data_IF_286236079557
#
_entry.id   IF_286236079557
#
_cell.length_a   1.000
_cell.length_b   1.000
_cell.length_c   1.000
_cell.angle_alpha   90.00
_cell.angle_beta   90.00
_cell.angle_gamma   90.00
#
_symmetry.space_group_name_H-M   'P 1'
#
loop_
_entity.id
_entity.type
_entity.pdbx_description
1 polymer ?
#
# COMPACT_ATOMS: atom_id res chain seq x y z
N UNK A 1 -8.17 14.57 11.59
CA UNK A 1 -7.46 14.53 10.54
C UNK A 1 -5.39 14.48 10.49
N UNK A 2 -5.10 15.22 11.63
CA UNK A 2 -3.38 15.24 11.71
C UNK A 2 -2.90 13.48 12.79
N UNK A 3 -3.56 12.85 13.20
CA UNK A 3 -3.92 11.86 14.05
C UNK A 3 -4.15 10.58 13.14
N UNK A 4 -5.53 10.66 12.30
CA UNK A 4 -5.59 9.77 10.96
C UNK A 4 -4.06 9.50 10.30
N UNK A 5 -3.73 10.46 9.74
CA UNK A 5 -2.44 10.69 8.68
C UNK A 5 -1.49 10.19 9.96
N UNK A 6 -1.46 10.36 10.89
CA UNK A 6 -0.02 10.03 11.97
C UNK A 6 -0.12 8.22 11.98
N UNK A 7 -1.30 7.62 12.09
CA UNK A 7 -1.90 6.39 11.73
C UNK A 7 -0.96 5.92 10.15
N UNK A 8 -1.48 6.15 9.07
CA UNK A 8 -1.22 5.92 8.36
C UNK A 8 0.44 5.84 7.78
N UNK A 9 0.40 7.27 8.00
CA UNK A 9 2.26 7.23 8.29
C UNK A 9 3.42 6.57 9.27
N UNK A 10 2.42 5.74 10.50
CA UNK A 10 3.34 5.06 11.47
C UNK A 10 2.94 3.34 10.35
N UNK A 11 2.10 3.15 9.73
CA UNK A 11 1.70 1.91 8.67
C UNK A 11 2.44 2.08 7.53
N UNK A 12 2.78 3.37 6.76
CA UNK A 12 3.75 3.49 5.94
C UNK A 12 5.45 2.66 6.33
N UNK A 13 5.86 3.81 7.58
CA UNK A 13 6.99 3.09 8.17
C UNK A 13 6.91 1.56 8.40
N UNK A 14 5.89 0.73 8.72
CA UNK A 14 6.24 -0.69 9.65
C UNK A 14 6.10 -1.05 7.81
N UNK A 15 5.71 -0.89 6.78
CA UNK A 15 5.68 -1.67 5.69
C UNK A 15 6.69 -1.63 5.07
N UNK A 16 7.31 -0.14 5.01
CA UNK A 16 8.84 0.25 4.77
C UNK A 16 9.78 -1.34 5.62
N UNK A 17 9.97 -0.83 6.93
CA UNK A 17 10.92 -1.65 7.64
C UNK A 17 10.85 -3.42 7.32
N UNK A 18 9.53 -3.77 7.46
CA UNK A 18 8.81 -5.14 7.02
C UNK A 18 10.03 -5.99 5.16
N UNK A 19 9.33 -4.74 4.80
CA UNK A 19 9.57 -5.35 3.34
C UNK A 19 11.63 -4.95 3.04
N UNK A 20 11.96 -4.46 3.83
CA UNK A 20 13.79 -4.44 4.12
C UNK A 20 14.29 -5.09 3.88
N UNK A 21 14.05 -6.97 4.32
CA UNK A 21 14.61 -8.06 4.35
C UNK A 21 14.15 -8.57 2.86
N UNK A 22 13.27 -8.21 2.13
CA UNK A 22 13.23 -9.08 0.96
C UNK A 22 14.12 -8.66 -0.49
N UNK A 23 14.42 -9.98 -1.19
CA UNK A 23 14.93 -9.60 -2.27
C UNK A 23 15.22 -8.88 -2.74
N UNK A 24 14.15 -8.23 -3.30
CA UNK A 24 14.38 -7.17 -4.43
C UNK A 24 14.85 -5.85 -3.86
N UNK A 25 14.58 -6.07 -2.46
CA UNK A 25 14.66 -4.36 -1.87
C UNK A 25 16.67 -4.84 -1.63
N UNK A 26 16.97 -5.91 -1.32
CA UNK A 26 18.51 -5.76 -1.20
C UNK A 26 19.05 -5.64 -2.10
N UNK A 27 18.58 -5.99 -3.58
CA UNK A 27 19.01 -6.46 -4.64
C UNK A 27 19.24 -4.47 -4.94
N UNK A 28 18.26 -4.03 -4.76
CA UNK A 28 18.34 -2.14 -4.90
C UNK A 28 19.49 -1.76 -4.17
N UNK A 29 19.50 -1.73 -2.79
CA UNK A 29 20.34 -1.61 -1.64
C UNK A 29 22.19 -1.56 -2.58
N UNK A 30 22.22 -3.15 -2.39
CA UNK A 30 23.62 -3.49 -3.61
C UNK A 30 23.83 -3.15 -4.77
N UNK A 31 22.85 -2.57 -5.36
CA UNK A 31 23.14 -2.07 -6.70
C UNK A 31 23.61 -0.29 -6.48
N UNK A 32 22.64 0.27 -5.64
CA UNK A 32 22.85 1.54 -5.85
C UNK A 32 24.12 1.85 -4.43
N UNK A 33 24.27 0.74 -3.85
CA UNK A 33 25.77 0.97 -2.27
C UNK A 33 26.83 1.24 -3.36
N UNK A 34 27.39 0.66 -4.76
CA UNK A 34 28.44 0.63 -4.92
C UNK A 34 28.72 1.77 -5.70
N UNK A 35 28.36 2.97 -5.73
CA UNK A 35 28.54 4.34 -5.95
C UNK A 35 29.11 5.03 -4.73
N UNK A 36 30.01 5.11 -4.71
CA UNK A 36 30.41 6.01 -2.96
C UNK A 36 29.88 7.52 -3.07
N UNK A 37 28.39 7.82 -3.84
CA UNK A 37 27.75 9.11 -3.27
C UNK A 37 27.54 9.47 -2.04
N UNK A 38 27.89 10.21 -1.15
CA UNK A 38 28.01 10.68 0.12
C UNK A 38 26.17 10.83 0.01
N UNK A 39 25.61 9.80 1.12
CA UNK A 39 23.98 9.84 0.82
C UNK A 39 23.61 10.61 2.12
N UNK A 40 22.36 11.08 1.63
CA UNK A 40 21.52 12.41 2.88
C UNK A 40 20.18 11.91 3.08
N UNK A 41 20.04 10.78 2.79
CA UNK A 41 18.78 10.15 3.01
C UNK A 41 18.88 8.93 3.54
N UNK A 42 17.28 8.71 4.47
CA UNK A 42 17.97 7.05 4.81
C UNK A 42 16.95 5.92 4.43
N UNK A 43 17.45 4.94 3.77
CA UNK A 43 16.89 3.90 3.72
C UNK A 43 16.32 3.00 5.03
N UNK A 44 15.38 2.76 5.36
CA UNK A 44 14.76 1.91 6.72
C UNK A 44 15.20 0.88 6.90
N UNK A 45 15.60 0.01 8.02
CA UNK A 45 16.45 -1.11 8.19
C UNK A 45 17.80 -0.92 7.52
N UNK A 46 18.65 0.16 6.66
CA UNK A 46 19.74 0.29 6.56
C UNK A 46 20.73 0.82 7.14
N UNK A 47 21.70 0.48 7.27
CA UNK A 47 22.81 1.11 7.79
C UNK A 47 23.79 2.59 6.83
N UNK A 48 23.06 2.06 5.55
CA UNK A 48 24.11 3.16 4.39
C UNK A 48 22.64 4.35 4.22
N UNK A 49 22.92 5.55 3.90
CA UNK A 49 22.59 6.52 3.12
C UNK A 49 23.04 6.63 1.60
N UNK A 50 21.80 7.15 0.78
CA UNK A 50 21.44 7.15 -0.71
C UNK A 50 20.87 8.22 -1.01
N UNK A 51 21.31 9.00 -2.19
CA UNK A 51 20.37 10.02 -2.63
C UNK A 51 18.57 10.22 -2.40
N UNK A 52 18.40 11.59 -2.47
CA UNK A 52 16.89 11.60 -1.61
C UNK A 52 16.47 10.60 -3.26
N UNK A 53 16.62 10.60 -4.61
CA UNK A 53 16.07 9.46 -5.18
C UNK A 53 15.74 8.48 -5.01
N UNK A 54 17.25 7.40 -4.54
CA UNK A 54 17.43 6.29 -4.58
C UNK A 54 16.93 6.16 -2.77
N UNK A 55 16.98 6.26 -2.03
CA UNK A 55 16.01 6.30 -0.83
C UNK A 55 15.01 6.60 -1.26
N UNK A 56 14.04 7.65 -1.88
CA UNK A 56 12.99 7.15 -2.06
C UNK A 56 12.20 6.02 -2.82
N UNK A 57 12.87 5.77 -3.85
CA UNK A 57 12.81 4.41 -4.66
C UNK A 57 12.81 3.26 -4.13
N UNK A 58 14.14 3.02 -3.45
CA UNK A 58 14.17 1.85 -2.38
C UNK A 58 13.06 1.81 -0.86
N UNK A 59 12.78 2.58 -0.58
CA UNK A 59 11.91 2.44 0.83
C UNK A 59 10.14 2.67 0.10
N UNK A 60 10.18 3.20 -0.83
CA UNK A 60 9.00 2.71 -2.01
C UNK A 60 8.78 1.23 -2.14
N UNK A 61 10.20 0.48 -2.52
CA UNK A 61 10.12 -0.83 -2.71
C UNK A 61 9.83 -1.76 -1.17
N UNK A 62 10.25 -0.86 -0.52
CA UNK A 62 10.34 -1.77 0.57
C UNK A 62 8.79 -1.86 1.20
N UNK A 63 7.80 -0.60 0.70
CA UNK A 63 7.05 -0.64 1.29
C UNK A 63 5.37 -1.09 0.86
N UNK A 64 5.87 -1.83 -0.34
CA UNK A 64 4.67 -1.92 -1.51
C UNK A 64 5.39 -3.53 -1.50
N UNK A 65 6.38 -3.65 -1.17
CA UNK A 65 6.76 -5.52 -1.86
C UNK A 65 5.89 -6.61 -0.96
N UNK A 66 5.13 -6.33 0.12
CA UNK A 66 4.70 -6.93 1.54
C UNK A 66 3.25 -7.26 0.54
N UNK A 67 3.11 -6.13 -0.39
CA UNK A 67 1.20 -5.77 0.07
C UNK A 67 0.28 -5.79 1.03
N UNK A 68 0.89 -5.43 1.95
CA UNK A 68 0.46 -4.95 3.65
C UNK A 68 0.78 -3.08 3.49
N UNK A 69 1.01 -2.37 2.83
CA UNK A 69 0.48 -0.74 2.70
C UNK A 69 -0.86 -1.10 2.70
N UNK A 70 -1.74 0.35 3.29
CA UNK A 70 -2.94 1.26 2.47
C UNK A 70 -3.60 0.67 1.80
N UNK A 71 -4.74 1.33 1.47
CA UNK A 71 -5.36 1.10 0.37
C UNK A 71 -6.84 1.80 -0.12
N UNK A 72 -6.52 2.42 -0.99
CA UNK A 72 -7.61 3.55 -1.39
C UNK A 72 -8.43 2.87 -1.53
N UNK A 73 -9.83 2.71 -1.19
CA UNK A 73 -11.20 2.59 -1.45
C UNK A 73 -12.27 3.01 -2.26
N UNK A 74 -12.86 2.46 -3.39
CA UNK A 74 -14.15 3.42 -4.03
C UNK A 74 -14.79 4.42 -2.95
N UNK A 75 -15.19 5.60 -3.15
CA UNK A 75 -15.92 6.41 -2.60
C UNK A 75 -17.44 6.45 -3.29
N UNK A 76 -17.97 6.06 -4.44
CA UNK A 76 -18.69 6.20 -5.44
C UNK A 76 -19.46 4.35 -5.42
N UNK A 77 -20.89 4.43 -4.80
CA UNK A 77 -21.55 3.03 -5.12
C UNK A 77 -21.07 2.47 -6.61
N UNK A 78 -21.60 3.46 -7.32
CA UNK A 78 -21.63 3.51 -9.00
C UNK A 78 -19.72 2.71 -9.29
N UNK A 79 -19.05 2.89 -8.06
CA UNK A 79 -17.65 1.97 -8.67
C UNK A 79 -17.24 1.64 -7.47
N UNK A 80 -17.43 0.14 -6.67
CA UNK A 80 -17.24 -0.61 -5.88
C UNK A 80 -16.22 -0.90 -5.43
N UNK A 81 -15.05 -0.78 -6.74
CA UNK A 81 -13.58 -1.20 -6.28
C UNK A 81 -12.61 -0.65 -7.05
N UNK A 82 -13.12 1.09 -7.41
CA UNK A 82 -12.06 1.97 -7.38
C UNK A 82 -11.11 2.04 -8.28
N UNK A 83 -9.66 2.84 -7.95
CA UNK A 83 -8.79 2.27 -8.50
C UNK A 83 -7.79 1.77 -7.56
N UNK A 84 -7.60 1.03 -6.32
CA UNK A 84 -6.99 0.33 -5.80
C UNK A 84 -5.77 0.16 -5.39
N UNK A 85 -5.58 1.88 -5.26
CA UNK A 85 -4.24 2.84 -5.25
C UNK A 85 -3.95 2.23 -3.65
N UNK A 86 -2.58 2.42 -3.82
CA UNK A 86 -2.00 1.97 -2.69
C UNK A 86 -1.31 3.40 -1.96
N UNK A 87 -2.05 4.38 -1.58
CA UNK A 87 -1.74 6.24 -1.70
C UNK A 87 -0.30 6.29 -0.74
N UNK A 88 0.24 5.35 -0.03
CA UNK A 88 0.89 5.98 1.56
C UNK A 88 2.40 5.90 0.83
N UNK A 89 2.40 4.50 0.46
CA UNK A 89 3.80 4.24 -0.05
C UNK A 89 4.61 5.12 -1.15
N UNK A 90 3.91 5.40 -1.78
CA UNK A 90 4.86 6.60 -2.59
C UNK A 90 5.16 7.77 -2.01
N UNK A 91 4.06 8.35 -1.86
CA UNK A 91 3.99 9.88 -1.45
C UNK A 91 5.06 9.74 -0.19
N UNK A 92 5.02 8.92 0.89
CA UNK A 92 5.74 9.02 2.39
C UNK A 92 7.18 8.54 1.95
N UNK A 93 7.09 7.81 0.63
CA UNK A 93 8.59 7.93 0.74
C UNK A 93 9.52 8.62 0.12
N UNK A 94 8.80 9.17 -1.19
CA UNK A 94 9.30 10.54 -1.63
C UNK A 94 9.43 12.14 -0.60
N UNK A 95 8.79 11.50 0.10
CA UNK A 95 8.20 13.08 1.22
C UNK A 95 9.59 12.70 2.05
N UNK A 96 8.96 11.76 2.75
CA UNK A 96 10.71 11.09 3.51
C UNK A 96 12.07 11.56 3.51
N UNK A 97 12.24 11.43 2.29
CA UNK A 97 13.75 10.93 1.50
C UNK A 97 14.08 12.37 1.44
N UNK A 98 13.17 13.28 0.87
CA UNK A 98 13.48 14.54 0.36
C UNK A 98 13.48 15.92 2.05
N UNK A 99 12.51 15.24 2.91
CA UNK A 99 12.21 15.99 3.91
C UNK A 99 13.85 15.72 4.56
N UNK A 100 14.30 14.64 4.57
CA UNK A 100 16.06 14.62 5.39
C UNK A 100 16.69 14.72 4.71
N UNK A 101 17.22 15.22 3.17
CA UNK A 101 17.75 15.80 2.67
C UNK A 101 17.84 17.32 3.00
N UNK A 102 16.67 17.73 2.97
CA UNK A 102 16.42 19.09 3.38
C UNK A 102 16.15 19.54 4.66
N UNK A 103 16.67 19.07 5.88
CA UNK A 103 16.83 19.21 7.35
C UNK A 103 15.49 19.61 7.59
N UNK A 104 14.40 18.96 7.05
CA UNK A 104 12.87 19.63 7.07
C UNK A 104 12.45 19.45 8.86
N UNK A 105 11.28 20.00 9.26
CA UNK A 105 10.58 19.36 10.50
C UNK A 105 9.82 18.34 10.55
N UNK A 106 9.53 17.67 11.43
CA UNK A 106 8.22 16.36 11.22
C UNK A 106 6.64 17.49 11.13
N UNK A 107 6.66 18.67 11.52
CA UNK A 107 5.40 19.31 10.87
C UNK A 107 5.34 19.51 9.29
N UNK A 108 6.36 19.83 8.13
CA UNK A 108 7.01 19.75 7.84
C UNK A 108 6.66 18.46 6.83
N UNK A 109 7.48 17.75 7.26
CA UNK A 109 7.02 16.06 6.71
C UNK A 109 5.77 15.72 7.07
N UNK A 110 4.95 15.85 7.74
CA UNK A 110 3.26 15.54 8.01
C UNK A 110 2.40 16.26 7.22
N UNK A 111 2.59 17.49 6.90
CA UNK A 111 2.13 18.77 6.02
C UNK A 111 2.43 18.31 4.32
N UNK A 112 3.68 17.60 3.95
CA UNK A 112 3.58 17.63 3.05
C UNK A 112 2.88 16.10 2.77
N UNK A 113 2.99 15.21 3.71
CA UNK A 113 2.73 13.81 3.34
C UNK A 113 0.88 13.68 2.64
N UNK A 114 0.43 14.93 3.94
CA UNK A 114 -1.57 14.94 3.66
C UNK A 114 -1.29 15.32 2.68
N UNK A 115 -1.20 16.39 1.99
CA UNK A 115 -1.34 17.16 0.41
C UNK A 115 -1.00 15.99 -0.09
N UNK A 116 -0.02 15.68 -0.71
CA UNK A 116 0.59 14.66 -1.44
C UNK A 116 -0.52 13.25 -1.17
N UNK A 117 -1.02 12.82 -0.05
CA UNK A 117 -2.21 11.83 0.10
C UNK A 117 -3.17 12.21 -0.44
N UNK A 118 -3.51 13.77 -0.38
CA UNK A 118 -4.95 14.13 -1.23
C UNK A 118 -4.76 14.32 -2.12
N UNK A 119 -3.56 14.75 -3.06
CA UNK A 119 -3.31 14.51 -4.64
C UNK A 119 -3.72 13.11 -5.28
N UNK A 120 -3.13 12.51 -4.22
CA UNK A 120 -3.38 10.68 -4.82
C UNK A 120 -4.58 10.15 -4.88
N UNK A 121 -5.55 10.51 -3.81
CA UNK A 121 -6.53 9.79 -3.67
C UNK A 121 -7.56 10.60 -4.27
N UNK A 122 -7.66 11.82 -4.50
CA UNK A 122 -8.27 12.58 -5.70
C UNK A 122 -8.65 12.10 -7.18
N UNK A 123 -6.88 12.14 -7.66
CA UNK A 123 -6.99 11.53 -8.99
C UNK A 123 -7.61 9.94 -8.83
N UNK A 124 -7.55 8.62 -7.80
CA UNK A 124 -7.67 8.06 -7.68
C UNK A 124 -9.16 7.48 -7.98
N UNK A 125 -9.87 8.40 -7.24
CA UNK A 125 -11.38 8.92 -7.14
C UNK A 125 -11.60 9.44 -8.31
N UNK A 126 -11.19 9.92 -9.22
CA UNK A 126 -11.82 10.93 -10.34
C UNK A 126 -11.37 9.97 -11.63
N UNK A 127 -10.44 9.64 -11.78
CA UNK A 127 -9.60 8.86 -12.60
C UNK A 127 -11.14 7.12 -13.16
N UNK A 128 -11.72 7.35 -14.02
CA UNK A 128 -12.70 5.84 -14.46
C UNK A 128 -11.84 4.34 -14.38
N UNK A 129 -12.31 3.74 -13.49
CA UNK A 129 -11.78 1.89 -13.19
C UNK A 129 -11.13 1.77 -14.67
N UNK A 130 -11.81 2.01 -15.91
CA UNK A 130 -10.76 1.53 -16.78
C UNK A 130 -9.45 1.68 -17.25
N UNK A 131 -8.46 3.05 -16.58
CA UNK A 131 -7.36 2.93 -16.01
C UNK A 131 -7.05 1.77 -15.41
N UNK A 132 -7.37 1.27 -14.09
CA UNK A 132 -7.32 -0.27 -13.54
C UNK A 132 -7.00 -1.61 -14.28
N UNK A 133 -8.32 -1.39 -15.24
CA UNK A 133 -9.04 -2.69 -15.89
C UNK A 133 -7.42 -2.88 -17.43
N UNK A 134 -7.38 -1.44 -18.18
CA UNK A 134 -6.93 -1.37 -18.93
C UNK A 134 -4.88 -1.62 -18.67
N UNK A 135 -4.78 -1.85 -17.71
CA UNK A 135 -3.40 -3.11 -17.26
C UNK A 135 -2.85 -2.17 -17.01
N UNK A 136 -3.04 -0.87 -16.23
CA UNK A 136 -1.98 0.27 -15.37
C UNK A 136 -2.12 -0.13 -14.03
N UNK A 137 -1.34 0.16 -13.18
CA UNK A 137 -0.96 0.11 -12.04
C UNK A 137 -1.47 1.27 -11.36
N UNK A 138 -2.36 1.96 -10.71
CA UNK A 138 -2.27 3.29 -10.53
C UNK A 138 -1.69 4.17 -9.13
N UNK A 139 -0.97 2.82 -8.31
CA UNK A 139 -0.12 3.20 -7.30
C UNK A 139 1.12 3.74 -7.85
N UNK A 140 1.54 3.17 -9.17
CA UNK A 140 2.72 3.38 -9.95
C UNK A 140 2.60 4.96 -10.73
N UNK A 141 1.30 4.73 -11.38
CA UNK A 141 1.09 6.22 -12.40
C UNK A 141 0.51 7.53 -11.72
N UNK A 142 -0.59 6.80 -10.75
CA UNK A 142 -1.44 8.10 -9.94
C UNK A 142 -0.34 8.53 -8.71
N UNK A 143 0.02 7.87 -8.21
CA UNK A 143 1.09 7.63 -7.24
C UNK A 143 2.17 8.60 -6.77
N UNK A 144 2.87 8.33 -8.80
CA UNK A 144 3.50 9.97 -9.25
C UNK A 144 3.68 11.14 -8.79
N UNK A 145 2.01 11.33 -9.08
CA UNK A 145 1.50 13.08 -9.06
C UNK A 145 1.46 13.63 -7.44
N UNK A 146 1.20 11.90 -6.64
CA UNK A 146 0.90 12.49 -5.25
C UNK A 146 2.21 12.70 -4.64
N UNK A 147 3.30 11.97 -5.16
CA UNK A 147 4.80 12.22 -4.79
C UNK A 147 5.29 13.55 -5.24
N UNK A 148 4.59 13.92 -6.12
CA UNK A 148 5.42 15.46 -6.59
C UNK A 148 4.99 16.24 -6.04
N UNK A 149 3.75 16.23 -5.97
CA UNK A 149 2.82 17.44 -4.96
C UNK A 149 3.31 17.34 -3.47
N UNK A 150 3.36 16.27 -2.70
CA UNK A 150 4.56 16.20 -1.36
C UNK A 150 5.39 17.12 -1.74
N UNK A 151 6.38 16.48 -2.58
CA UNK A 151 7.60 17.11 -2.46
C UNK A 151 7.52 18.47 -2.91
N UNK A 152 6.74 18.89 -3.87
CA UNK A 152 6.72 20.75 -3.94
C UNK A 152 6.02 21.37 -3.44
N UNK A 153 4.95 20.58 -2.04
CA UNK A 153 4.76 21.47 -0.69
C UNK A 153 5.63 21.44 -0.06
N UNK A 154 6.82 20.24 0.03
CA UNK A 154 7.78 20.45 0.97
C UNK A 154 8.53 21.55 0.37
N UNK A 155 8.87 21.47 -0.86
CA UNK A 155 10.38 22.48 -1.54
C UNK A 155 9.53 24.07 -1.25
N UNK A 156 7.85 24.30 -1.27
CA UNK A 156 7.53 25.59 -1.21
C UNK A 156 7.50 26.01 -2.42
N UNK A 157 7.35 25.04 -3.60
CA UNK A 157 6.84 25.67 -4.99
C UNK A 157 6.22 26.94 -5.44
N UNK A 158 6.39 27.51 -6.40
CA UNK A 158 5.48 28.89 -6.69
C UNK A 158 4.45 27.98 -7.95
N UNK A 159 3.39 28.58 -7.57
CA UNK A 159 2.18 27.57 -8.94
C UNK A 159 2.63 27.47 -9.76
N UNK A 160 3.43 27.91 -10.78
CA UNK A 160 4.56 27.84 -12.09
C UNK A 160 5.10 26.35 -12.33
N UNK A 161 6.00 26.86 -11.10
CA UNK A 161 6.86 26.04 -10.79
C UNK A 161 6.14 24.27 -10.46
N UNK A 162 5.17 24.32 -10.21
CA UNK A 162 4.25 22.99 -9.08
C UNK A 162 3.63 22.63 -10.46
N UNK A 163 3.22 23.48 -11.54
CA UNK A 163 2.93 23.07 -13.04
C UNK A 163 4.11 21.91 -13.81
N UNK A 164 4.75 22.77 -13.98
CA UNK A 164 6.08 22.33 -14.34
C UNK A 164 6.43 20.73 -13.50
N UNK A 165 6.50 20.51 -12.42
CA UNK A 165 6.82 19.13 -11.62
C UNK A 165 6.15 18.14 -12.33
N UNK A 166 4.26 18.79 -12.06
CA UNK A 166 3.47 18.18 -12.38
C UNK A 166 3.61 17.26 -13.69
N UNK A 167 3.80 18.53 -15.13
CA UNK A 167 4.10 17.79 -16.19
C UNK A 167 5.30 17.13 -16.15
N UNK A 168 6.32 16.96 -15.43
CA UNK A 168 7.29 16.09 -15.23
C UNK A 168 6.73 15.01 -15.30
N UNK A 169 5.95 14.98 -14.26
CA UNK A 169 5.42 14.05 -13.16
C UNK A 169 4.61 12.64 -14.09
N UNK A 170 3.88 13.30 -15.32
CA UNK A 170 3.08 13.07 -16.45
C UNK A 170 4.13 11.96 -17.15
N UNK A 171 5.26 12.54 -17.81
CA UNK A 171 5.89 11.77 -18.29
C UNK A 171 6.62 10.71 -18.04
N UNK A 172 6.77 10.72 -16.63
CA UNK A 172 7.46 9.45 -15.84
C UNK A 172 6.72 8.86 -14.71
N UNK A 173 4.93 8.98 -15.01
CA UNK A 173 4.06 8.42 -14.84
C UNK A 173 4.34 6.87 -15.61
N UNK A 174 4.18 5.59 -14.53
CA UNK A 174 4.23 4.33 -15.36
C UNK A 174 3.83 3.47 -14.29
N UNK A 175 3.70 2.16 -15.07
CA UNK A 175 3.19 0.96 -14.01
C UNK A 175 2.64 -0.13 -14.34
N UNK A 176 2.79 -1.32 -14.21
CA UNK A 176 1.71 -2.04 -15.16
C UNK A 176 1.62 -3.23 -14.23
N UNK A 177 -0.19 -3.51 -14.24
CA UNK A 177 -0.49 -4.52 -13.59
C UNK A 177 -0.02 -6.04 -13.81
N UNK A 178 0.43 -6.38 -14.78
CA UNK A 178 1.16 -7.55 -15.65
C UNK A 178 2.42 -8.25 -14.35
N UNK A 179 2.62 -7.54 -13.90
CA UNK A 179 4.13 -7.00 -12.53
C UNK A 179 3.29 -8.08 -11.57
N UNK A 180 2.22 -7.98 -11.15
CA UNK A 180 1.34 -8.92 -10.07
C UNK A 180 2.22 -9.90 -9.52
N UNK A 181 2.36 -10.24 -8.16
CA UNK A 181 3.15 -11.80 -7.47
C UNK A 181 4.53 -11.81 -8.93
N UNK A 182 5.34 -10.50 -9.19
CA UNK A 182 6.62 -10.38 -9.13
C UNK A 182 7.25 -8.97 -8.48
N UNK A 183 8.66 -9.16 -7.96
CA UNK A 183 9.36 -8.00 -7.60
C UNK A 183 9.05 -6.98 -8.20
N UNK A 184 8.53 -6.64 -9.43
CA UNK A 184 8.42 -5.21 -10.50
C UNK A 184 6.93 -4.88 -10.19
N UNK A 185 6.44 -5.69 -8.86
CA UNK A 185 5.14 -5.13 -8.37
C UNK A 185 5.73 -4.01 -7.54
N UNK A 186 6.46 -4.36 -6.58
CA UNK A 186 6.66 -3.11 -5.39
C UNK A 186 7.70 -2.34 -6.26
N UNK A 187 8.55 -1.98 -7.33
CA UNK A 187 9.12 -1.19 -8.10
C UNK A 187 8.23 -0.22 -8.76
N UNK A 188 6.94 -0.25 -8.64
CA UNK A 188 6.16 0.49 -9.16
C UNK A 188 5.80 1.54 -8.54
N UNK A 189 5.53 1.19 -7.09
CA UNK A 189 5.58 2.19 -6.21
C UNK A 189 6.43 3.21 -5.90
N UNK A 190 8.27 2.11 -5.64
CA UNK A 190 9.24 3.05 -5.60
C UNK A 190 9.72 3.75 -6.73
N UNK A 191 9.42 3.37 -8.12
CA UNK A 191 9.42 4.58 -9.31
C UNK A 191 8.51 5.55 -9.15
N UNK A 192 7.20 5.40 -8.46
CA UNK A 192 6.31 6.76 -8.11
C UNK A 192 6.97 7.44 -7.59
N UNK A 193 7.81 7.46 -5.92
CA UNK A 193 8.36 7.68 -5.47
C UNK A 193 9.79 8.57 -5.77
N UNK A 194 10.33 7.60 -6.15
CA UNK A 194 11.63 8.45 -7.01
C UNK A 194 11.68 9.59 -7.74
N UNK A 195 10.28 9.14 -8.83
CA UNK A 195 9.91 10.36 -9.90
C UNK A 195 9.04 11.53 -8.90
N UNK A 196 8.56 10.94 -8.15
CA UNK A 196 7.71 12.78 -7.32
C UNK A 196 8.94 13.33 -6.86
N UNK A 197 9.98 12.63 -6.32
CA UNK A 197 11.26 13.24 -5.89
C UNK A 197 12.44 14.46 -7.16
N UNK A 198 12.80 13.24 -8.35
CA UNK A 198 13.26 13.65 -9.72
C UNK A 198 12.22 15.09 -10.25
N UNK A 199 11.16 15.13 -10.83
CA UNK A 199 10.37 16.04 -11.07
C UNK A 199 9.80 17.19 -10.17
N UNK A 200 10.25 17.80 -9.11
CA UNK A 200 9.97 18.27 -8.42
C UNK A 200 11.53 19.08 -8.09
N UNK A 201 12.42 18.19 -7.93
CA UNK A 201 13.77 18.73 -8.31
C UNK A 201 14.07 19.36 -9.46
N UNK A 202 13.86 18.83 -10.48
CA UNK A 202 14.32 19.23 -11.71
C UNK A 202 13.05 20.65 -12.02
N UNK A 203 11.86 20.87 -11.58
CA UNK A 203 11.23 22.02 -11.48
C UNK A 203 11.55 23.16 -10.37
N UNK A 204 12.20 22.44 -9.67
CA UNK A 204 12.83 23.61 -8.77
C UNK A 204 14.07 24.32 -9.54
N UNK A 205 14.91 23.78 -10.20
CA UNK A 205 15.84 24.16 -10.52
C UNK A 205 15.66 24.87 -12.09
N UNK A 206 14.24 25.04 -12.47
CA UNK A 206 13.65 25.60 -13.77
C UNK A 206 13.68 24.92 -14.86
N UNK A 207 13.39 23.22 -14.68
CA UNK A 207 13.37 23.02 -16.02
C UNK A 207 11.93 22.75 -16.00
N UNK A 208 11.36 23.00 -17.41
CA UNK A 208 9.95 22.98 -17.76
C UNK A 208 9.46 22.31 -18.61
N UNK A 209 7.96 22.07 -18.41
CA UNK A 209 7.30 20.90 -18.91
C UNK A 209 5.79 22.01 -19.57
N UNK A 210 4.53 21.30 -19.73
CA UNK A 210 3.40 21.13 -19.94
C UNK A 210 2.86 22.01 -18.70
N UNK A 211 1.87 22.97 -18.78
CA UNK A 211 1.42 23.44 -17.57
C UNK A 211 -0.01 22.93 -17.42
N UNK A 212 -0.14 22.27 -18.62
CA UNK A 212 -1.98 21.79 -18.80
C UNK A 212 -1.70 19.95 -18.79
N UNK A 213 -0.69 19.40 -18.19
CA UNK A 213 -0.51 17.72 -18.28
C UNK A 213 -1.72 17.26 -18.15
N UNK A 214 -2.82 17.82 -17.24
CA UNK A 214 -4.24 16.71 -17.04
C UNK A 214 -4.75 17.07 -18.19
N UNK A 215 -5.10 18.24 -18.58
CA UNK A 215 -6.78 18.20 -19.50
C UNK A 215 -5.71 18.51 -21.01
N UNK A 216 -4.85 18.86 -21.43
CA UNK A 216 -4.11 18.88 -22.91
C UNK A 216 -4.73 17.79 -23.54
N UNK A 217 -5.33 17.51 -25.08
CA UNK A 217 -5.59 16.48 -25.59
C UNK A 217 -4.55 15.21 -26.09
N UNK A 218 -3.47 15.74 -25.48
CA UNK A 218 -2.47 14.60 -25.54
C UNK A 218 -1.94 14.65 -23.81
N UNK A 219 -2.83 15.13 -23.24
CA UNK A 219 -1.84 15.34 -21.94
C UNK A 219 -2.70 13.51 -20.86
N UNK A 220 -2.20 13.88 -19.76
CA UNK A 220 -2.35 12.09 -19.01
C UNK A 220 -3.99 11.91 -18.96
N UNK A 221 -4.73 12.48 -18.91
CA UNK A 221 -5.92 11.99 -19.21
C UNK A 221 -6.61 11.44 -20.12
N UNK A 222 -6.23 12.18 -21.09
CA UNK A 222 -6.70 11.16 -22.48
C UNK A 222 -5.38 10.29 -22.91
N UNK A 223 -4.57 10.53 -22.41
CA UNK A 223 -3.19 8.79 -22.99
C UNK A 223 -3.41 7.98 -22.00
N UNK A 224 -3.34 8.59 -20.93
CA UNK A 224 -3.77 7.07 -19.92
C UNK A 224 -5.25 6.76 -19.15
N UNK A 225 -6.06 7.35 -19.38
CA UNK A 225 -7.24 7.32 -19.16
C UNK A 225 -8.37 7.19 -20.08
N UNK A 226 -8.38 7.71 -21.57
CA UNK A 226 -9.02 7.54 -22.52
C UNK A 226 -10.06 8.85 -21.79
N UNK A 227 -9.86 9.74 -21.56
CA UNK A 227 -10.41 10.72 -21.16
C UNK A 227 -11.67 10.94 -20.27
N UNK A 228 -11.84 9.69 -19.57
CA UNK A 228 -12.79 8.91 -18.94
C UNK A 228 -12.21 9.52 -17.23
N UNK A 229 -12.62 10.99 -17.14
CA UNK A 229 -12.57 11.75 -15.64
C UNK A 229 -13.70 12.07 -15.03
N UNK A 230 -14.21 11.59 -14.02
CA UNK A 230 -15.13 12.74 -13.43
C UNK A 230 -14.41 14.18 -12.81
N UNK A 231 -14.25 14.98 -13.21
CA UNK A 231 -13.62 16.50 -12.74
C UNK A 231 -13.98 16.82 -11.65
N UNK A 232 -15.52 16.58 -11.32
CA UNK A 232 -15.96 17.17 -10.15
C UNK A 232 -15.59 16.62 -8.95
N UNK A 233 -15.20 15.39 -8.79
CA UNK A 233 -14.34 14.76 -7.69
C UNK A 233 -13.23 15.44 -7.26
N UNK A 234 -12.19 15.98 -8.71
CA UNK A 234 -11.32 16.66 -8.26
C UNK A 234 -11.19 18.25 -7.54
N UNK A 235 -12.17 18.19 -6.39
CA UNK A 235 -12.28 19.58 -5.30
C UNK A 235 -11.42 19.37 -4.42
N UNK A 236 -10.26 20.16 -3.95
CA UNK A 236 -9.21 20.37 -3.17
C UNK A 236 -9.93 21.35 -1.85
N UNK A 237 -9.33 21.13 -0.86
CA UNK A 237 -9.82 22.20 0.21
C UNK A 237 -10.38 22.15 1.10
N UNK A 238 -11.70 21.66 0.52
CA UNK A 238 -12.70 21.06 1.58
C UNK A 238 -12.75 20.36 2.71
N UNK A 239 -12.60 19.07 2.08
CA UNK A 239 -12.70 17.69 3.46
C UNK A 239 -10.97 16.99 2.74
N UNK A 240 -10.08 16.37 3.38
CA UNK A 240 -9.09 15.84 3.10
C UNK A 240 -9.34 14.62 3.07
N UNK A 241 -9.13 13.85 2.42
CA UNK A 241 -9.65 12.33 2.17
C UNK A 241 -9.28 11.16 2.60
N UNK A 242 -8.00 11.55 3.91
CA UNK A 242 -7.39 11.26 4.51
C UNK A 242 -8.79 11.00 5.64
N UNK A 243 -9.25 12.13 6.00
CA UNK A 243 -10.05 12.20 6.81
C UNK A 243 -11.79 11.51 6.86
N UNK A 244 -11.79 11.61 5.72
CA UNK A 244 -13.42 11.43 5.12
C UNK A 244 -13.34 11.07 3.22
N UNK A 245 -13.42 9.76 2.57
CA UNK A 245 -14.10 8.95 3.15
C UNK A 245 -13.31 7.90 4.01
N UNK A 246 -11.61 8.53 3.81
CA UNK A 246 -11.06 7.72 4.89
C UNK A 246 -10.00 6.88 3.95
N UNK A 247 -9.06 6.01 4.26
CA UNK A 247 -8.26 5.27 3.48
C UNK A 247 -8.02 3.75 4.25
N UNK A 248 -8.30 2.50 3.60
CA UNK A 248 -8.13 1.27 4.52
C UNK A 248 -6.70 1.02 4.96
N UNK A 249 -6.42 1.09 6.21
CA UNK A 249 -4.98 -0.06 6.49
C UNK A 249 -5.11 -1.51 6.51
N UNK A 250 -4.57 -2.08 6.00
CA UNK A 250 -4.15 -3.76 5.68
C UNK A 250 -3.23 -4.39 7.27
N UNK A 251 -4.45 -5.08 7.75
CA UNK A 251 -3.89 -6.11 8.60
C UNK A 251 -3.31 -7.46 8.30
N UNK A 252 -3.87 -7.32 6.91
CA UNK A 252 -3.25 -9.02 6.12
C UNK A 252 -2.18 -8.36 5.66
N UNK A 253 -1.03 -9.12 5.23
CA UNK A 253 0.31 -9.09 3.70
C UNK A 253 -0.56 -9.44 2.68
N UNK A 254 -1.58 -9.39 2.32
CA UNK A 254 -1.85 -9.95 1.06
C UNK A 254 -3.20 -8.91 0.37
N UNK A 255 -3.60 -8.93 -0.85
CA UNK A 255 -4.74 -8.10 -1.54
C UNK A 255 -6.13 -8.28 -0.70
N UNK A 256 -6.24 -6.67 -0.51
CA UNK A 256 -7.06 -6.22 0.17
C UNK A 256 -8.77 -6.79 0.19
N UNK A 257 -8.99 -7.43 -1.63
CA UNK A 257 -10.44 -8.08 -0.89
C UNK A 257 -10.33 -9.49 -0.59
N UNK A 258 -8.79 -10.09 0.13
CA UNK A 258 -9.13 -11.22 0.60
C UNK A 258 -9.38 -10.77 1.97
N UNK A 259 -8.94 -9.69 2.66
CA UNK A 259 -9.53 -9.33 3.97
C UNK A 259 -11.14 -9.47 4.47
N UNK A 260 -11.86 -9.01 4.12
CA UNK A 260 -13.17 -9.65 4.84
C UNK A 260 -13.20 -11.23 4.56
N UNK A 261 -12.75 -11.91 3.75
CA UNK A 261 -12.81 -13.49 3.97
C UNK A 261 -11.80 -13.46 5.02
N UNK A 262 -10.77 -13.24 4.63
CA UNK A 262 -10.12 -14.19 6.23
C UNK A 262 -10.30 -13.33 7.89
N UNK A 263 -10.90 -12.54 7.47
CA UNK A 263 -12.00 -12.03 9.06
C UNK A 263 -12.91 -13.18 9.47
N UNK A 264 -13.87 -13.54 8.40
CA UNK A 264 -14.33 -14.31 8.66
C UNK A 264 -14.09 -15.83 8.82
N UNK A 265 -13.21 -16.04 8.00
CA UNK A 265 -13.01 -17.69 8.16
C UNK A 265 -12.05 -17.63 9.23
N UNK A 266 -11.45 -16.69 10.05
CA UNK A 266 -10.79 -16.57 11.16
C UNK A 266 -11.60 -17.12 12.43
N UNK A 267 -12.85 -15.73 12.46
CA UNK A 267 -14.17 -16.20 12.83
C UNK A 267 -14.58 -17.31 13.16
N UNK A 268 -15.16 -17.57 11.94
CA UNK A 268 -15.68 -18.91 11.80
C UNK A 268 -14.89 -20.61 12.77
N UNK A 269 -13.49 -20.07 12.29
CA UNK A 269 -12.51 -21.23 12.81
C UNK A 269 -12.47 -21.26 14.43
N UNK A 270 -12.55 -19.93 14.71
CA UNK A 270 -12.65 -19.79 16.42
C UNK A 270 -13.72 -20.34 17.02
N UNK A 271 -15.22 -19.62 16.37
CA UNK A 271 -16.56 -19.70 16.94
C UNK A 271 -16.78 -21.58 16.84
N UNK A 272 -16.08 -21.89 15.94
CA UNK A 272 -16.96 -23.59 15.70
C UNK A 272 -15.57 -24.40 15.95
N UNK A 273 -14.97 -24.13 16.04
CA UNK A 273 -13.46 -24.91 16.84
C UNK A 273 -13.45 -26.05 15.32
N UNK A 274 -12.99 -25.23 14.20
CA UNK A 274 -12.77 -25.74 13.10
C UNK A 274 -11.14 -26.64 13.14
N UNK A 275 -10.85 -27.50 13.08
CA UNK A 275 -10.14 -28.67 12.73
C UNK A 275 -9.74 -28.23 10.84
N UNK A 276 -9.03 -28.30 10.81
CA UNK A 276 -8.21 -28.51 9.26
C UNK A 276 -8.51 -29.83 8.49
N UNK A 277 -8.18 -30.42 9.50
CA UNK A 277 -8.65 -32.40 8.95
C UNK A 277 -9.83 -32.79 8.92
N UNK A 278 -10.59 -31.76 9.68
CA UNK A 278 -11.99 -32.64 9.29
C UNK A 278 -13.25 -31.35 8.32
N UNK A 279 -12.45 -31.17 7.20
CA UNK A 279 -12.96 -30.02 6.47
C UNK A 279 -13.26 -31.02 5.46
N UNK A 280 -14.49 -31.30 4.47
CA UNK A 280 -14.73 -31.54 3.09
C UNK A 280 -14.33 -30.39 2.22
N UNK A 281 -14.53 -29.12 2.15
CA UNK A 281 -14.70 -28.48 1.17
C UNK A 281 -14.77 -27.11 1.96
N UNK A 282 -14.53 -26.17 1.14
CA UNK A 282 -14.78 -24.51 1.13
C UNK A 282 -14.89 -23.58 0.31
N UNK A 283 -15.97 -22.84 -0.10
CA UNK A 283 -16.66 -22.34 -0.85
C UNK A 283 -16.60 -20.90 -0.32
N UNK A 284 -15.70 -20.01 -1.42
CA UNK A 284 -15.68 -18.55 -1.14
C UNK A 284 -16.38 -17.67 -2.03
N UNK A 285 -17.48 -17.31 -2.08
CA UNK A 285 -18.23 -16.17 -2.76
C UNK A 285 -17.77 -14.84 -2.71
N UNK A 286 -17.12 -14.15 -4.56
CA UNK A 286 -16.91 -12.82 -4.46
C UNK A 286 -17.78 -12.55 -5.72
N UNK A 287 -17.52 -10.73 -5.53
CA UNK A 287 -17.86 -10.22 -7.00
C UNK A 287 -16.91 -10.89 -7.95
N UNK A 288 -17.04 -11.17 -8.97
CA UNK A 288 -16.43 -11.12 -10.21
C UNK A 288 -15.43 -10.16 -10.70
N UNK A 289 -15.69 -8.93 -10.56
CA UNK A 289 -14.57 -7.53 -10.24
C UNK A 289 -13.41 -7.95 -9.19
N UNK A 290 -14.20 -8.08 -8.19
CA UNK A 290 -13.32 -7.99 -6.51
C UNK A 290 -12.69 -9.30 -7.26
N UNK A 291 -12.85 -10.31 -7.66
CA UNK A 291 -11.70 -11.43 -8.02
C UNK A 291 -10.93 -11.44 -8.98
N UNK A 292 -10.47 -10.10 -9.41
CA UNK A 292 -9.76 -10.16 -10.55
C UNK A 292 -8.48 -9.70 -10.05
N UNK A 293 -7.46 -9.11 -8.93
CA UNK A 293 -6.58 -9.86 -8.48
C UNK A 293 -5.93 -10.90 -8.22
N UNK A 294 -6.78 -11.93 -7.82
CA UNK A 294 -6.60 -13.52 -7.37
C UNK A 294 -6.28 -14.12 -8.73
N UNK A 295 -5.10 -13.94 -8.88
CA UNK A 295 -4.94 -14.90 -10.03
C UNK A 295 -4.07 -16.16 -10.07
N UNK A 296 -3.71 -16.26 -8.91
CA UNK A 296 -3.06 -17.79 -8.58
C UNK A 296 -3.68 -18.77 -7.62
N UNK A 297 -4.06 -19.86 -8.18
CA UNK A 297 -4.45 -20.95 -7.31
C UNK A 297 -3.36 -21.50 -6.50
N UNK A 298 -2.61 -22.03 -7.57
CA UNK A 298 -1.43 -22.60 -6.42
C UNK A 298 0.01 -21.68 -6.66
N UNK A 299 -0.09 -21.26 -5.92
CA UNK A 299 1.54 -20.27 -5.80
C UNK A 299 2.45 -20.81 -5.76
N UNK A 300 3.33 -19.96 -6.40
CA UNK A 300 4.93 -21.11 -6.09
C UNK A 300 5.71 -20.37 -5.10
N UNK A 301 5.82 -18.90 -4.85
CA UNK A 301 6.52 -18.35 -3.92
C UNK A 301 5.39 -17.54 -2.93
N UNK A 302 6.07 -16.51 -2.29
CA UNK A 302 5.43 -15.85 -0.97
C UNK A 302 4.94 -15.04 -1.83
N UNK A 303 5.09 -14.25 -2.98
CA UNK A 303 5.03 -13.18 -4.19
C UNK A 303 3.62 -13.37 -4.30
N UNK A 304 3.51 -14.76 -5.31
CA UNK A 304 2.47 -15.18 -5.41
C UNK A 304 1.30 -15.45 -4.33
N UNK A 305 1.68 -16.46 -3.30
CA UNK A 305 0.17 -16.13 -2.42
C UNK A 305 -0.35 -15.12 -2.30
N UNK A 306 0.53 -13.98 -2.07
CA UNK A 306 -0.59 -12.87 -1.64
C UNK A 306 -1.47 -12.82 -2.57
N UNK A 307 -1.89 -13.02 -3.80
CA UNK A 307 -2.94 -12.98 -4.47
C UNK A 307 -3.59 -14.33 -4.99
N UNK A 308 -3.39 -15.22 -3.81
CA UNK A 308 -4.33 -16.81 -3.73
C UNK A 308 -4.83 -16.63 -2.82
N UNK A 309 -6.36 -16.69 -3.58
CA UNK A 309 -7.35 -17.23 -2.37
C UNK A 309 -7.57 -18.14 -1.38
N UNK A 310 -6.86 -19.26 -2.61
CA UNK A 310 -6.89 -20.39 -1.53
C UNK A 310 -5.93 -20.97 -0.88
N UNK A 311 -4.59 -20.33 -1.18
CA UNK A 311 -3.47 -19.75 0.06
C UNK A 311 -4.41 -19.55 1.16
N UNK A 312 -4.39 -18.40 1.22
CA UNK A 312 -5.04 -17.37 1.92
C UNK A 312 -5.80 -17.90 3.03
N UNK A 313 -6.98 -18.47 2.49
CA UNK A 313 -8.31 -19.15 3.39
C UNK A 313 -7.50 -19.82 3.84
N UNK A 314 -6.54 -21.42 3.43
CA UNK A 314 -6.17 -22.49 3.96
C UNK A 314 -5.06 -21.98 5.05
N UNK A 315 -4.14 -21.13 4.83
CA UNK A 315 -3.11 -20.76 6.14
C UNK A 315 -3.98 -20.48 6.95
N UNK A 316 -4.41 -19.37 7.08
CA UNK A 316 -5.94 -18.93 7.92
C UNK A 316 -5.83 -19.83 9.05
N UNK A 317 -6.79 -20.99 8.27
CA UNK A 317 -7.40 -22.11 9.03
C UNK A 317 -6.33 -22.92 9.77
N UNK A 318 -5.11 -23.47 8.96
CA UNK A 318 -4.10 -24.33 9.77
C UNK A 318 -3.31 -23.48 10.61
N UNK A 319 -2.84 -22.00 10.58
CA UNK A 319 -2.35 -21.38 11.34
C UNK A 319 -3.45 -20.94 12.34
N UNK A 320 -4.35 -20.70 12.24
CA UNK A 320 -5.56 -19.67 13.04
C UNK A 320 -5.05 -18.01 13.03
N UNK A 321 -3.83 -17.70 11.59
CA UNK A 321 -3.44 -16.51 12.18
C UNK A 321 -3.05 -16.04 10.12
N UNK A 322 -2.80 -15.02 9.83
CA UNK A 322 -2.62 -14.71 8.23
C UNK A 322 -1.94 -13.98 8.53
N UNK A 323 -0.68 -13.31 9.19
CA UNK A 323 -0.08 -12.32 9.64
C UNK A 323 1.22 -12.67 8.52
N UNK A 324 2.61 -11.84 8.73
CA UNK A 324 3.47 -11.61 8.27
C UNK A 324 4.33 -13.36 7.79
N UNK A 325 4.01 -13.68 9.22
CA UNK A 325 5.01 -15.45 9.31
C UNK A 325 4.33 -16.59 8.58
N UNK A 326 2.92 -16.18 8.35
CA UNK A 326 2.06 -16.76 7.38
C UNK A 326 2.18 -16.99 5.96
N UNK A 327 2.88 -15.62 5.52
CA UNK A 327 3.11 -15.21 3.70
C UNK A 327 4.66 -15.31 3.53
N UNK A 328 5.44 -16.61 4.01
CA UNK A 328 6.39 -17.18 3.42
C UNK A 328 6.35 -18.18 2.13
N UNK A 329 7.78 -18.27 2.22
CA UNK A 329 7.80 -18.98 0.87
C UNK A 329 7.92 -20.50 1.34
N UNK A 330 7.82 -20.78 2.56
CA UNK A 330 8.03 -21.83 3.42
C UNK A 330 6.68 -22.47 3.80
N UNK A 331 5.73 -21.80 4.10
CA UNK A 331 4.50 -22.15 4.24
C UNK A 331 3.57 -22.51 2.79
N UNK A 332 3.72 -21.64 2.15
CA UNK A 332 3.54 -21.85 0.54
C UNK A 332 3.90 -23.54 0.19
N UNK A 333 5.25 -23.85 0.84
CA UNK A 333 5.51 -25.40 0.32
C UNK A 333 5.08 -26.33 1.75
N UNK A 334 3.99 -25.83 2.51
CA UNK A 334 3.94 -26.29 3.51
C UNK A 334 2.48 -27.81 3.27
N UNK A 335 2.95 -29.13 3.16
CA UNK A 335 2.07 -30.39 2.60
C UNK A 335 0.63 -29.83 3.25
N UNK A 336 0.09 -29.25 4.35
CA UNK A 336 -0.82 -29.45 4.99
C UNK A 336 -1.49 -28.24 4.39
N UNK A 337 -0.92 -27.37 4.48
CA UNK A 337 -1.58 -26.03 3.41
C UNK A 337 -1.88 -26.34 1.63
N UNK A 338 -1.16 -26.98 1.47
CA UNK A 338 -1.12 -27.56 0.33
C UNK A 338 -2.47 -28.26 -0.05
N UNK A 339 -2.91 -29.51 1.17
CA UNK A 339 -3.68 -30.64 1.00
C UNK A 339 -5.35 -29.44 1.03
N UNK A 340 -5.12 -28.75 1.62
CA UNK A 340 -6.37 -27.93 2.27
C UNK A 340 -6.70 -26.76 0.52
N UNK A 341 -5.54 -26.12 0.49
CA UNK A 341 -6.18 -25.35 -0.63
C UNK A 341 -6.72 -26.15 -2.02
N UNK A 342 -6.57 -27.84 -2.23
CA UNK A 342 -7.35 -28.22 -2.66
C UNK A 342 -8.74 -28.33 -2.87
N UNK A 343 -8.95 -27.96 -1.73
CA UNK A 343 -10.40 -27.74 -1.03
C UNK A 343 -11.22 -26.26 -0.93
N UNK A 344 -10.56 -25.06 -1.31
CA UNK A 344 -11.03 -24.25 -1.73
C UNK A 344 -11.14 -23.63 -2.97
N UNK A 345 -12.66 -23.44 -2.96
CA UNK A 345 -13.17 -23.20 -4.52
C UNK A 345 -13.68 -21.76 -4.27
N UNK A 346 -13.13 -20.85 -5.69
CA UNK A 346 -13.81 -19.49 -5.77
C UNK A 346 -14.85 -19.66 -6.48
N UNK A 347 -16.35 -19.28 -6.15
CA UNK A 347 -17.43 -18.95 -6.51
C UNK A 347 -17.79 -17.61 -7.08
N UNK A 348 -17.47 -16.83 -8.35
CA UNK A 348 -17.80 -15.67 -8.81
C UNK A 348 -19.26 -15.65 -9.04
N UNK A 349 -19.48 -14.10 -8.30
CA UNK A 349 -20.92 -13.80 -8.57
C UNK A 349 -21.08 -12.36 -9.14
N UNK A 350 -22.21 -12.15 -9.94
CA UNK A 350 -22.34 -11.01 -10.04
C UNK A 350 -22.78 -9.77 -9.25
N UNK A 351 -21.91 -8.60 -9.39
CA UNK A 351 -22.53 -7.71 -8.37
C UNK A 351 -23.80 -7.37 -7.90
N UNK A 352 -23.76 -7.22 -6.80
CA UNK A 352 -24.91 -7.21 -6.80
C UNK A 352 -25.54 -5.39 -6.59
N UNK A 353 -26.83 -5.21 -6.86
CA UNK A 353 -26.78 -3.96 -7.05
C UNK A 353 -27.44 -3.32 -6.43
N UNK A 354 -27.64 -4.26 -4.75
CA UNK A 354 -28.24 -3.47 -3.63
C UNK A 354 -26.83 -2.38 -2.91
N UNK A 355 -27.44 -1.12 -2.54
CA UNK A 355 -26.89 0.13 -1.95
C UNK A 355 -26.13 -0.09 -0.78
N UNK A 356 -24.60 -0.36 -0.99
CA UNK A 356 -23.53 -0.94 -0.31
C UNK A 356 -22.78 0.09 -0.64
N UNK A 357 -22.14 0.05 1.26
CA UNK A 357 -20.84 0.87 1.49
C UNK A 357 -19.67 0.37 0.47
N UNK A 358 -18.86 1.18 1.11
CA UNK A 358 -17.64 0.82 -0.01
C UNK A 358 -16.50 -0.42 0.77
N UNK A 359 -17.26 -2.05 0.15
CA UNK A 359 -16.47 -2.80 0.78
C UNK A 359 -16.56 -3.65 0.02
N UNK A 360 -16.03 -5.03 0.15
CA UNK A 360 -16.31 -6.12 -0.71
C UNK A 360 -16.65 -7.66 -0.50
N UNK A 361 -18.03 -7.78 -1.03
CA UNK A 361 -19.26 -8.22 -0.18
C UNK A 361 -18.54 -10.20 -1.03
N UNK A 362 -18.29 -10.30 0.59
CA UNK A 362 -17.62 -11.44 0.44
C UNK A 362 -18.69 -12.72 1.56
N UNK A 363 -18.90 -13.75 0.79
CA UNK A 363 -19.20 -15.16 1.92
C UNK A 363 -18.45 -16.21 1.53
N UNK A 364 -18.57 -17.10 2.65
CA UNK A 364 -17.68 -18.23 3.05
C UNK A 364 -18.52 -19.33 3.54
N UNK A 365 -18.27 -20.62 3.01
CA UNK A 365 -19.00 -21.55 3.04
C UNK A 365 -17.73 -22.58 3.33
N UNK A 366 -17.77 -23.58 4.76
CA UNK A 366 -17.08 -24.35 5.44
C UNK A 366 -17.90 -25.28 5.50
N UNK A 367 -18.08 -26.84 4.66
CA UNK A 367 -18.05 -27.75 4.79
C UNK A 367 -17.66 -29.00 5.10
N UNK A 368 -17.97 -29.61 6.59
CA UNK A 368 -17.25 -30.11 7.40
C UNK A 368 -17.63 -32.27 6.91
N UNK A 369 -16.83 -33.06 7.03
CA UNK A 369 -16.79 -34.42 6.91
C UNK A 369 -17.92 -35.10 7.06
N UNK A 370 -18.39 -34.78 8.53
CA UNK A 370 -19.98 -34.93 9.20
C UNK A 370 -21.42 -34.37 8.43
N UNK A 371 -20.56 -33.22 7.06
CA UNK A 371 -21.93 -32.93 7.03
C UNK A 371 -22.43 -31.49 7.23
N UNK A 372 -21.91 -31.26 8.45
CA UNK A 372 -22.03 -29.79 9.15
C UNK A 372 -22.09 -28.68 8.30
N UNK A 373 -22.38 -27.84 8.28
CA UNK A 373 -22.07 -26.50 7.39
C UNK A 373 -21.85 -25.24 8.15
N UNK A 374 -20.61 -24.47 7.77
CA UNK A 374 -20.42 -23.11 8.95
C UNK A 374 -20.15 -21.95 7.99
N UNK A 375 -21.68 -21.37 7.68
CA UNK A 375 -21.85 -20.27 6.88
C UNK A 375 -21.27 -18.44 7.77
N UNK A 376 -20.44 -17.71 6.72
CA UNK A 376 -20.73 -16.71 7.30
C UNK A 376 -20.43 -15.37 6.65
N UNK A 377 -21.16 -14.34 6.33
CA UNK A 377 -20.71 -13.14 5.04
C UNK A 377 -20.60 -11.61 5.91
N UNK A 378 -20.05 -11.19 5.09
CA UNK A 378 -19.41 -9.71 5.34
C UNK A 378 -18.89 -8.89 4.18
N UNK A 379 -19.07 -7.61 4.49
CA UNK A 379 -18.24 -6.50 2.93
C UNK A 379 -16.78 -5.87 3.50
N UNK A 380 -16.74 -5.65 5.00
CA UNK A 380 -16.08 -4.86 5.69
C UNK A 380 -14.83 -5.71 6.53
N UNK A 381 -14.00 -5.13 6.02
CA UNK A 381 -12.54 -5.80 7.03
C UNK A 381 -12.35 -5.30 7.82
N UNK A 382 -11.89 -5.54 9.21
CA UNK A 382 -10.93 -4.69 10.17
C UNK A 382 -10.01 -4.24 9.23
N UNK A 383 -9.51 -2.47 9.84
CA UNK A 383 -9.16 -1.67 9.03
C UNK A 383 -9.49 -0.93 7.72
N UNK A 384 -10.73 -1.33 7.35
CA UNK A 384 -11.59 -0.46 6.67
C UNK A 384 -12.18 0.63 7.65
N UNK A 385 -12.11 2.26 7.06
CA UNK A 385 -12.68 3.19 7.40
C UNK A 385 -13.61 3.23 8.56
N UNK A 386 -14.61 2.37 8.09
CA UNK A 386 -15.54 2.30 9.30
C UNK A 386 -15.69 1.05 10.18
N UNK A 387 -14.28 0.52 9.82
CA UNK A 387 -14.09 -0.40 11.45
C UNK A 387 -12.13 0.03 11.67
N UNK A 388 -11.87 1.34 11.81
CA UNK A 388 -10.80 1.51 12.06
C UNK A 388 -9.56 0.48 12.53
N UNK A 389 -8.78 -0.08 12.13
CA UNK A 389 -7.73 0.22 13.26
C UNK A 389 -7.34 0.49 14.02
N UNK A 390 -7.33 0.23 15.35
CA UNK A 390 -6.70 0.83 16.66
C UNK A 390 -5.53 1.35 16.73
N UNK A 391 -4.79 2.37 17.24
CA UNK A 391 -3.58 2.77 17.26
C UNK A 391 -2.85 2.28 17.72
N UNK A 392 -3.18 0.86 18.60
CA UNK A 392 -2.57 -0.44 19.90
C UNK A 392 -2.33 -1.36 18.47
N UNK A 393 -2.88 -1.46 17.37
CA UNK A 393 -2.81 -2.51 16.22
C UNK A 393 -2.04 -2.39 15.19
N UNK A 394 -1.57 -0.96 14.84
CA UNK A 394 -0.68 -0.27 14.17
C UNK A 394 0.94 0.10 14.53
N UNK A 395 0.70 0.08 16.24
CA UNK A 395 2.19 -0.04 16.72
C UNK A 395 2.66 -1.31 16.98
N UNK A 396 1.64 -2.50 16.81
CA UNK A 396 1.88 -4.04 16.90
C UNK A 396 2.20 -4.21 15.49
N UNK A 397 1.57 -3.90 14.45
CA UNK A 397 1.99 -3.98 12.83
C UNK A 397 3.93 -3.67 12.91
N UNK A 398 3.49 -2.57 13.44
CA UNK A 398 5.19 -1.91 13.37
C UNK A 398 6.25 -3.27 13.97
N UNK A 399 5.83 -3.41 15.15
CA UNK A 399 6.60 -4.09 15.94
C UNK A 399 7.22 -5.78 15.77
N UNK A 400 5.67 -6.13 14.67
CA UNK A 400 5.86 -7.15 13.44
C UNK A 400 6.61 -7.10 12.62
N UNK A 401 6.79 -6.21 11.98
CA UNK A 401 7.08 -5.69 10.95
C UNK A 401 8.86 -5.25 11.45
N UNK A 402 9.41 -4.87 12.17
CA UNK A 402 10.47 -4.34 12.33
C UNK A 402 11.40 -5.24 13.01
N UNK A 403 10.71 -6.60 13.57
CA UNK A 403 11.45 -7.60 14.50
C UNK A 403 12.57 -8.44 14.21
N UNK A 404 12.99 -8.36 13.06
CA UNK A 404 14.24 -8.90 12.62
C UNK A 404 15.37 -7.99 12.06
N UNK A 405 14.61 -6.87 12.57
CA UNK A 405 15.89 -5.25 11.92
C UNK A 405 16.34 -4.56 12.88
N UNK A 406 15.00 -4.11 13.69
CA UNK A 406 15.51 -3.84 14.88
C UNK A 406 15.11 -4.36 16.89
N UNK A 407 16.23 -3.92 17.59
CA UNK A 407 15.66 -4.04 18.99
C UNK A 407 14.55 -3.76 19.49
N UNK A 408 13.74 -4.57 20.64
CA UNK A 408 12.23 -4.01 20.92
C UNK A 408 12.57 -2.79 21.36
N UNK A 409 14.01 -2.65 22.12
CA UNK A 409 13.67 -1.22 23.33
C UNK A 409 13.70 -0.04 22.14
N UNK A 410 14.28 -0.17 21.04
CA UNK A 410 14.70 0.90 19.92
C UNK A 410 13.69 1.47 19.56
N UNK A 411 12.60 0.24 19.04
CA UNK A 411 11.11 0.66 18.40
C UNK A 411 10.23 0.95 19.04
N UNK A 412 10.51 0.90 20.71
CA UNK A 412 9.55 1.28 21.97
C UNK A 412 9.90 2.92 22.37
N UNK A 413 11.05 2.90 21.53
CA UNK A 413 11.94 4.59 22.14
C UNK A 413 11.38 5.11 21.13
N UNK A 414 11.34 4.50 19.51
CA UNK A 414 10.73 5.21 18.49
C UNK A 414 9.58 5.99 18.63
N UNK A 415 8.69 5.13 19.20
CA UNK A 415 6.80 4.66 19.29
C UNK A 415 6.60 5.96 20.41
N UNK A 416 7.58 6.06 21.26
CA UNK A 416 7.28 7.48 22.28
C UNK A 416 7.13 8.62 21.49
N UNK A 417 8.33 8.93 20.62
CA UNK A 417 8.78 9.84 20.17
C UNK A 417 7.99 10.65 19.08
N UNK A 418 6.92 9.45 18.13
CA UNK A 418 6.16 9.03 17.45
C UNK A 418 5.14 10.09 16.77
N UNK A 419 4.47 9.95 18.16
CA UNK A 419 3.11 10.51 18.23
C UNK A 419 3.47 12.37 18.38
N UNK A 420 4.29 12.73 18.66
CA UNK A 420 4.82 14.07 18.88
C UNK A 420 5.68 14.72 17.94
N UNK A 421 5.88 13.66 16.66
CA UNK A 421 6.25 13.86 15.06
C UNK A 421 6.44 15.58 14.64
N UNK A 422 5.14 16.50 14.93
CA UNK A 422 5.55 17.88 14.84
C UNK A 422 6.35 18.39 15.69
N UNK A 423 6.35 18.21 17.06
CA UNK A 423 7.62 18.74 17.75
C UNK A 423 8.55 18.45 17.22
N UNK A 424 9.35 17.89 16.09
CA UNK A 424 10.62 17.25 15.61
C UNK A 424 10.93 17.82 14.85
N UNK A 425 12.26 18.39 15.39
CA UNK A 425 13.19 19.85 14.79
C UNK A 425 14.04 19.15 13.48
N UNK A 426 14.23 18.36 13.40
CA UNK A 426 14.95 17.33 12.02
C UNK A 426 14.09 16.21 12.17
N UNK A 427 13.86 16.12 10.43
CA UNK A 427 13.78 14.57 10.03
C UNK A 427 14.82 13.43 10.44
N UNK A 428 15.81 14.33 9.71
CA UNK A 428 17.07 13.03 9.89
C UNK A 428 17.77 12.63 11.28
N UNK A 429 17.24 13.44 12.25
CA UNK A 429 17.46 13.04 14.16
C UNK A 429 16.80 11.85 14.05
N UNK A 430 14.92 12.46 14.13
CA UNK A 430 14.14 11.48 14.01
C UNK A 430 14.21 10.24 13.43
N UNK A 431 14.56 10.14 12.51
CA UNK A 431 14.99 8.71 12.03
C UNK A 431 16.03 7.85 12.43
N UNK A 432 16.88 8.16 13.09
CA UNK A 432 18.10 7.87 13.51
C UNK A 432 17.42 6.50 14.63
N UNK A 433 16.36 6.58 15.43
CA UNK A 433 15.62 4.64 15.25
C UNK A 433 15.60 3.72 14.95
N UNK A 434 15.33 4.28 13.94
CA UNK A 434 14.68 2.86 12.52
C UNK A 434 15.89 2.90 11.38
N UNK A 435 17.32 2.94 11.74
CA UNK A 435 18.59 2.33 11.68
C UNK A 435 18.89 1.28 12.78
N UNK A 436 19.06 0.07 11.48
CA UNK A 436 19.77 -0.89 12.57
C UNK A 436 21.00 -0.71 13.66
N UNK A 437 21.45 -1.33 14.44
CA UNK A 437 22.62 -1.17 15.61
C UNK A 437 23.79 -1.40 14.75
N UNK A 438 24.52 -0.62 14.81
CA UNK A 438 26.12 -0.75 14.04
C UNK A 438 26.53 -2.60 14.73
N UNK A 439 27.02 -3.38 13.95
CA UNK A 439 27.43 -4.41 14.65
C UNK A 439 28.67 -4.70 14.62
#
# INVERSE_FOLDING_TARGET
MRETAKLHLLDGLATMLGGANEKSSRLLRRRFSVRKLTGEATVLGSHNKFSAEHAALINGVQGHVLDYDDAQLATLPSRPMGQQTHPTTPVLAAALALAESRRATGAALLNSYIVGLEVACRLGDAVDPSHYLDGFHPTGTLGAFGATAACAQLLRLSPLSIRHALGIAGTLASGLRANRGTMAKGLNAGRAAENGVIATTLAADGFTASENIFDDPMGFFSAACRGRVNTDLLRFGERFFIAKPGIAIKLYPCAGVLHPVLDLTLDLRVRHRIEPNNIDRIRVGLDTNAALPLVYENPKDNLQAKFSLNFAVAVAIVDGKAGLKQFTAERVHDPKIKRLMKRVELVRRPLRQEKHETGVDSEIEIVMIDGAVHRARGSVARGHPSLPASRAEIEDKLRQCAEDILPPRQIANFLKDFWILERAPSIAAWLRPLRPPRR
#
